data_IF_509970143345
#
_entry.id   IF_509970143345
#
_cell.length_a   1.000
_cell.length_b   1.000
_cell.length_c   1.000
_cell.angle_alpha   90.00
_cell.angle_beta   90.00
_cell.angle_gamma   90.00
#
_symmetry.space_group_name_H-M   'P 1'
#
loop_
_entity.id
_entity.type
_entity.pdbx_description
1 polymer ?
#
# COMPACT_ATOMS: atom_id res chain seq x y z
N UNK A 1 -17.31 -10.18 -17.35
CA UNK A 1 -17.15 -9.03 -15.91
C UNK A 1 -15.23 -9.61 -15.82
N UNK A 2 -14.55 -8.65 -16.80
CA UNK A 2 -13.30 -8.82 -16.66
C UNK A 2 -12.68 -7.88 -16.82
N UNK A 3 -12.93 -6.69 -17.81
CA UNK A 3 -12.76 -5.77 -18.33
C UNK A 3 -12.03 -4.52 -17.05
N UNK A 4 -13.25 -4.80 -15.95
CA UNK A 4 -12.54 -3.42 -14.88
C UNK A 4 -11.33 -3.89 -14.06
N UNK A 5 -10.70 -4.82 -14.45
CA UNK A 5 -9.81 -5.60 -13.10
C UNK A 5 -8.16 -5.05 -13.54
N UNK A 6 -8.02 -4.98 -15.14
CA UNK A 6 -7.02 -4.55 -15.61
C UNK A 6 -6.65 -3.15 -15.49
N UNK A 7 -7.57 -2.05 -15.91
CA UNK A 7 -7.85 -0.69 -15.67
C UNK A 7 -7.48 -0.14 -13.93
N UNK A 8 -8.17 -0.92 -13.25
CA UNK A 8 -7.57 -0.72 -11.98
C UNK A 8 -5.49 -1.37 -11.44
N UNK A 9 -5.60 -2.22 -11.79
CA UNK A 9 -3.91 -2.34 -11.46
C UNK A 9 -3.35 -1.02 -12.81
N UNK A 10 -3.51 -0.41 -13.42
CA UNK A 10 -3.04 0.11 -14.60
C UNK A 10 -3.12 1.56 -13.76
N UNK A 11 -4.62 2.07 -13.43
CA UNK A 11 -4.66 3.27 -12.34
C UNK A 11 -3.89 3.32 -10.59
N UNK A 12 -3.52 2.25 -10.52
CA UNK A 12 -3.00 2.32 -9.12
C UNK A 12 -1.14 2.30 -9.19
N UNK A 13 -0.83 1.44 -10.29
CA UNK A 13 0.59 1.58 -10.78
C UNK A 13 0.84 3.29 -11.34
N UNK A 14 0.07 3.82 -11.14
CA UNK A 14 0.39 5.31 -11.02
C UNK A 14 0.47 6.49 -9.75
N UNK A 15 -0.02 5.47 -8.61
CA UNK A 15 -0.14 6.17 -7.16
C UNK A 15 1.42 6.14 -6.47
N UNK A 16 1.94 6.51 -6.14
CA UNK A 16 3.35 6.86 -6.07
C UNK A 16 3.17 5.93 -4.20
N UNK A 17 1.83 6.16 -3.47
CA UNK A 17 2.29 4.93 -2.22
C UNK A 17 1.59 3.95 -2.61
N UNK A 18 1.56 3.33 -3.88
CA UNK A 18 1.42 2.30 -3.92
C UNK A 18 2.28 1.30 -4.17
N UNK A 19 2.84 -0.16 -3.84
CA UNK A 19 4.07 -1.09 -3.90
C UNK A 19 3.77 -1.72 -4.13
N UNK A 20 3.78 -2.38 -5.51
CA UNK A 20 3.74 -4.25 -6.02
C UNK A 20 5.32 -4.47 -5.90
N UNK A 21 5.07 -5.71 -4.69
CA UNK A 21 6.16 -6.24 -4.35
C UNK A 21 6.14 -7.39 -5.16
N UNK A 22 7.02 -8.13 -5.36
CA UNK A 22 7.28 -9.32 -6.95
C UNK A 22 6.94 -10.55 -5.64
N UNK A 23 6.45 -11.56 -6.08
CA UNK A 23 6.57 -12.88 -5.48
C UNK A 23 8.07 -13.26 -4.78
N UNK A 24 8.01 -13.21 -3.55
CA UNK A 24 9.35 -13.77 -2.73
C UNK A 24 9.75 -15.43 -2.76
N UNK A 25 10.71 -15.80 -3.71
CA UNK A 25 11.44 -16.53 -3.48
C UNK A 25 12.90 -16.83 -2.86
N UNK A 26 13.59 -17.73 -2.12
CA UNK A 26 14.85 -18.15 -1.47
C UNK A 26 15.81 -17.21 -2.31
N UNK A 27 15.45 -17.08 -3.87
CA UNK A 27 16.83 -16.31 -4.66
C UNK A 27 16.31 -14.99 -4.95
N UNK A 28 15.30 -14.23 -4.41
CA UNK A 28 14.79 -13.15 -4.83
C UNK A 28 15.28 -12.03 -4.18
N UNK A 29 15.80 -11.20 -4.57
CA UNK A 29 16.65 -10.29 -3.56
C UNK A 29 15.47 -9.53 -2.67
N UNK A 30 16.16 -8.92 -1.53
CA UNK A 30 15.31 -7.98 -0.59
C UNK A 30 14.43 -7.10 -1.14
N UNK A 31 13.32 -6.29 -1.02
CA UNK A 31 12.79 -5.83 -2.26
C UNK A 31 13.69 -4.05 -1.35
N UNK A 32 13.74 -2.80 -2.01
CA UNK A 32 14.52 -1.47 -1.68
C UNK A 32 13.88 -1.23 -0.56
N UNK A 33 13.00 -1.36 -0.06
CA UNK A 33 12.38 -0.46 1.21
C UNK A 33 12.79 -1.70 2.32
N UNK A 34 13.01 -2.50 2.16
CA UNK A 34 13.67 -3.20 3.58
C UNK A 34 14.50 -2.38 4.90
N UNK A 35 13.70 -2.10 5.63
CA UNK A 35 14.29 -1.18 6.50
C UNK A 35 14.43 0.37 6.53
N UNK A 36 14.21 0.54 5.28
CA UNK A 36 14.25 2.20 4.71
C UNK A 36 12.80 3.01 4.57
N UNK A 37 11.64 2.24 5.20
CA UNK A 37 10.54 2.66 4.97
C UNK A 37 10.26 4.66 5.42
N UNK A 38 10.58 4.33 6.63
CA UNK A 38 10.99 6.31 7.46
C UNK A 38 12.21 6.70 6.52
N UNK A 39 13.21 6.59 5.35
CA UNK A 39 13.67 7.24 5.04
C UNK A 39 13.34 7.21 3.63
N UNK A 40 12.52 6.54 2.94
CA UNK A 40 12.73 6.35 1.86
C UNK A 40 11.13 6.39 0.87
N UNK A 41 10.44 6.25 1.58
CA UNK A 41 8.84 6.00 1.63
C UNK A 41 8.21 6.98 2.64
N UNK A 42 7.94 7.19 4.02
CA UNK A 42 7.22 8.12 4.36
C UNK A 42 7.96 9.61 4.99
N UNK A 43 9.54 9.32 4.97
CA UNK A 43 10.34 10.70 5.36
C UNK A 43 9.79 11.20 6.36
N UNK A 44 9.81 10.57 7.59
CA UNK A 44 9.53 10.56 8.86
C UNK A 44 9.57 9.76 10.00
N UNK A 45 10.00 9.88 11.04
CA UNK A 45 10.00 9.03 12.22
C UNK A 45 8.64 8.38 13.10
N UNK A 46 8.35 8.39 12.72
CA UNK A 46 7.01 8.31 12.75
C UNK A 46 6.12 6.58 12.99
N UNK A 47 5.75 6.24 14.29
CA UNK A 47 5.68 4.47 14.11
C UNK A 47 4.84 3.95 12.92
N UNK A 48 5.13 2.99 12.47
CA UNK A 48 4.89 2.00 11.67
C UNK A 48 3.75 0.97 11.86
N UNK A 49 2.48 1.29 11.61
CA UNK A 49 1.53 -0.26 11.68
C UNK A 49 1.25 -0.92 10.87
N UNK A 50 1.36 -2.11 10.66
CA UNK A 50 1.30 -2.86 9.69
C UNK A 50 -0.12 -3.66 9.57
N UNK A 51 -0.92 -3.80 8.79
CA UNK A 51 -2.22 -4.40 8.10
C UNK A 51 -1.72 -5.05 7.16
N UNK A 52 -2.33 -6.54 7.94
CA UNK A 52 -1.70 -8.22 6.75
C UNK A 52 -3.52 -8.52 7.04
N UNK A 53 -3.31 -8.78 5.27
CA UNK A 53 -4.79 -9.46 4.47
C UNK A 53 -5.70 -7.67 4.67
N UNK A 54 -5.49 -6.88 4.51
CA UNK A 54 -6.50 -5.51 4.52
C UNK A 54 -7.25 -5.25 3.50
N UNK A 55 -7.16 -6.09 2.67
CA UNK A 55 -8.97 -6.40 1.92
C UNK A 55 -8.58 -5.17 0.77
N UNK A 56 -9.90 -4.45 1.27
CA UNK A 56 -9.79 -2.80 0.62
C UNK A 56 -9.33 -1.50 0.42
N UNK A 57 -8.78 -1.77 2.07
CA UNK A 57 -7.84 -0.72 2.36
C UNK A 57 -8.59 -0.12 3.10
N UNK A 58 -9.49 0.28 3.40
CA UNK A 58 -10.72 1.01 4.05
C UNK A 58 -10.38 1.17 5.35
N UNK A 59 -9.79 -0.11 6.63
CA UNK A 59 -9.24 0.36 7.19
C UNK A 59 -8.64 0.81 7.73
N UNK A 60 -7.20 0.35 6.83
CA UNK A 60 -5.80 0.72 7.15
C UNK A 60 -5.75 3.00 6.52
N UNK A 61 -6.77 2.82 5.71
CA UNK A 61 -6.71 4.29 5.78
C UNK A 61 -7.40 5.15 6.81
N UNK A 62 -8.60 4.49 7.07
CA UNK A 62 -9.15 5.23 8.40
C UNK A 62 -8.65 5.09 9.42
N UNK A 63 -7.70 4.39 9.97
CA UNK A 63 -6.40 4.44 10.67
C UNK A 63 -5.37 5.72 10.35
N UNK A 64 -4.89 6.06 8.94
CA UNK A 64 -4.37 7.26 9.08
C UNK A 64 -4.92 8.44 8.78
N UNK A 65 -6.42 8.35 8.93
CA UNK A 65 -7.11 9.82 9.08
C UNK A 65 -7.13 10.07 10.67
N UNK A 66 -7.23 9.11 11.22
CA UNK A 66 -7.55 9.26 12.62
C UNK A 66 -6.44 9.48 13.50
N UNK A 67 -5.34 8.61 13.20
CA UNK A 67 -3.73 9.09 13.69
C UNK A 67 -2.71 9.39 12.86
N UNK A 68 -3.12 10.97 12.41
CA UNK A 68 -1.73 10.98 11.53
C UNK A 68 -0.47 11.45 11.96
N UNK A 69 0.41 10.74 13.27
CA UNK A 69 1.05 10.66 14.06
C UNK A 69 1.62 9.12 14.06
N UNK A 70 1.16 8.57 13.19
CA UNK A 70 1.35 7.49 12.66
C UNK A 70 1.39 6.94 10.98
N UNK A 71 2.76 5.89 10.76
CA UNK A 71 2.50 5.51 9.50
C UNK A 71 1.58 4.43 8.88
N UNK A 72 0.92 3.67 8.20
CA UNK A 72 0.18 2.74 8.30
C UNK A 72 0.29 2.08 6.77
N UNK A 73 0.74 0.86 6.67
CA UNK A 73 0.92 -0.23 5.64
C UNK A 73 -0.53 -0.70 5.35
N UNK A 74 -0.75 -0.86 4.54
CA UNK A 74 -1.78 -2.40 4.49
C UNK A 74 -1.49 -3.48 3.52
N UNK A 75 -1.46 -5.14 3.34
CA UNK A 75 -0.77 -5.63 2.59
C UNK A 75 -2.01 -6.46 1.89
N UNK A 76 -1.96 -7.11 0.91
CA UNK A 76 -3.01 -7.47 0.78
C UNK A 76 -2.48 -8.58 -0.88
N UNK A 77 -2.60 -9.60 -0.73
CA UNK A 77 -1.96 -11.00 -2.07
C UNK A 77 -3.14 -10.63 -3.09
N UNK A 78 -3.71 -10.02 -3.42
CA UNK A 78 -4.86 -9.49 -3.96
C UNK A 78 -5.37 -8.38 -4.33
N UNK A 79 -4.13 -7.78 -5.00
CA UNK A 79 -3.80 -6.28 -5.33
C UNK A 79 -5.05 -5.53 -5.96
N UNK A 80 -5.80 -6.20 -6.83
CA UNK A 80 -6.84 -5.60 -7.34
C UNK A 80 -8.02 -5.12 -6.24
N UNK A 81 -8.08 -5.89 -5.05
CA UNK A 81 -9.11 -5.62 -3.94
C UNK A 81 -9.01 -4.13 -3.34
N UNK A 82 -7.49 -4.15 -3.37
CA UNK A 82 -7.04 -2.66 -2.69
C UNK A 82 -6.77 -1.37 -3.48
N UNK A 83 -7.80 -1.45 -4.39
CA UNK A 83 -8.08 -0.21 -5.32
C UNK A 83 -8.65 0.79 -4.62
N UNK A 84 -9.95 0.45 -4.02
CA UNK A 84 -10.90 0.99 -3.17
C UNK A 84 -10.15 2.13 -2.33
N UNK A 85 -9.33 1.30 -1.42
CA UNK A 85 -8.63 2.18 -0.66
C UNK A 85 -7.24 2.63 -0.95
N UNK A 86 -6.74 2.60 -1.63
CA UNK A 86 -5.61 3.14 -2.69
C UNK A 86 -5.67 4.47 -3.56
N UNK A 87 -7.19 4.39 -4.15
CA UNK A 87 -7.76 5.39 -4.40
C UNK A 87 -8.16 6.59 -3.63
N UNK A 88 -8.87 5.86 -2.57
CA UNK A 88 -9.57 6.68 -1.37
C UNK A 88 -8.21 7.95 -1.09
N UNK A 89 -6.85 7.10 -0.22
CA UNK A 89 -6.44 7.47 -0.10
C UNK A 89 -5.33 8.35 -0.97
N UNK A 90 -4.95 8.22 -2.28
CA UNK A 90 -4.70 8.83 -3.33
C UNK A 90 -5.46 10.45 -3.66
N UNK A 91 -7.04 10.25 -2.89
CA UNK A 91 -7.63 11.68 -3.25
C UNK A 91 -7.75 12.21 -2.10
N UNK A 92 -7.62 11.87 -1.16
CA UNK A 92 -7.13 12.83 0.24
C UNK A 92 -6.19 13.52 0.70
N UNK A 93 -4.89 12.92 -0.10
CA UNK A 93 -3.73 13.70 -0.02
C UNK A 93 -3.06 13.11 0.77
#
# INVERSE_FOLDING_TARGET
MSKNKLSKFAEMATYTHVVEAPFQTPDTPPHPLRGKWHSDFFKNEHPIVLELGCGRGEYCVGLGELFPDKNFIGVDIKGARMWSGATAAHNKG
#
